data_IF_122311029246
#
_entry.id   IF_122311029246
#
_cell.length_a   1.000
_cell.length_b   1.000
_cell.length_c   1.000
_cell.angle_alpha   90.00
_cell.angle_beta   90.00
_cell.angle_gamma   90.00
#
_symmetry.space_group_name_H-M   'P 1'
#
loop_
_entity.id
_entity.type
_entity.pdbx_description
1 polymer ?
#
# COMPACT_ATOMS: atom_id res chain seq x y z
N UNK A 1 10.01 -3.78 40.27
CA UNK A 1 10.16 -3.94 38.70
C UNK A 1 11.80 -3.31 38.42
N UNK A 2 12.17 -4.44 37.44
CA UNK A 2 13.34 -3.92 37.16
C UNK A 2 13.25 -3.18 35.82
N UNK A 3 14.06 -1.94 36.16
CA UNK A 3 13.67 -1.03 34.96
C UNK A 3 14.95 -1.77 33.73
N UNK A 4 14.22 -2.20 32.86
CA UNK A 4 15.30 -2.97 31.36
C UNK A 4 15.82 -1.10 31.04
N UNK A 5 17.19 -1.24 31.02
CA UNK A 5 18.11 -0.32 30.30
C UNK A 5 17.78 -0.35 28.52
N UNK A 6 17.78 0.95 27.97
CA UNK A 6 17.71 0.97 26.73
C UNK A 6 17.95 -0.10 26.05
N UNK A 7 19.81 -0.27 26.57
CA UNK A 7 20.52 -1.58 25.79
C UNK A 7 19.68 -2.85 25.59
N UNK A 8 19.15 -3.21 26.68
CA UNK A 8 18.04 -4.70 26.73
C UNK A 8 17.04 -4.37 25.80
N UNK A 9 16.29 -3.31 25.69
CA UNK A 9 15.05 -3.20 24.64
C UNK A 9 15.90 -3.03 23.21
N UNK A 10 16.53 -2.92 22.97
CA UNK A 10 17.29 -2.63 21.76
C UNK A 10 17.91 -4.44 21.33
N UNK A 11 18.34 -4.86 21.77
CA UNK A 11 18.17 -6.69 22.08
C UNK A 11 17.23 -7.05 21.80
N UNK A 12 16.49 -7.31 22.69
CA UNK A 12 14.58 -7.69 22.19
C UNK A 12 13.86 -7.57 21.04
N UNK A 13 14.37 -6.09 20.44
CA UNK A 13 14.14 -5.64 18.70
C UNK A 13 14.14 -6.76 17.92
N UNK A 14 15.77 -6.96 17.97
CA UNK A 14 16.77 -8.03 17.15
C UNK A 14 15.91 -9.46 17.23
N UNK A 15 15.56 -9.99 18.64
CA UNK A 15 15.58 -11.46 19.02
C UNK A 15 13.95 -12.06 19.16
N UNK A 16 13.15 -11.01 20.00
CA UNK A 16 11.82 -11.27 19.65
C UNK A 16 11.34 -9.62 20.07
N UNK A 17 11.04 -9.24 18.47
CA UNK A 17 10.47 -7.87 18.19
C UNK A 17 8.86 -7.86 18.68
N UNK A 18 7.94 -9.21 19.27
CA UNK A 18 6.92 -8.34 19.58
C UNK A 18 7.22 -8.65 21.19
N UNK A 19 8.19 -9.01 22.19
CA UNK A 19 8.08 -8.53 23.58
C UNK A 19 8.84 -7.52 23.79
N UNK A 20 9.62 -7.20 22.64
CA UNK A 20 9.90 -5.49 22.52
C UNK A 20 9.36 -4.68 22.60
N UNK A 21 7.97 -4.98 21.98
CA UNK A 21 6.66 -3.97 21.54
C UNK A 21 6.32 -3.70 22.70
N UNK A 22 5.75 -5.17 22.94
CA UNK A 22 4.98 -5.11 24.41
C UNK A 22 5.63 -4.01 26.09
N UNK A 23 7.00 -4.22 25.71
CA UNK A 23 8.07 -3.48 27.05
C UNK A 23 7.70 -1.94 26.49
N UNK A 24 8.19 -2.13 24.65
CA UNK A 24 7.90 -0.61 24.84
C UNK A 24 6.53 0.46 25.06
N UNK A 25 5.80 -0.15 24.73
CA UNK A 25 4.11 -0.23 25.06
C UNK A 25 4.05 0.33 26.66
N UNK A 26 4.38 -0.73 27.67
CA UNK A 26 3.95 -0.38 29.31
C UNK A 26 5.31 0.62 29.93
N UNK A 27 6.19 0.89 29.02
CA UNK A 27 7.04 2.18 29.01
C UNK A 27 6.25 3.22 28.73
N UNK A 28 6.06 3.20 27.54
CA UNK A 28 5.19 4.52 26.74
C UNK A 28 4.22 4.92 28.08
N UNK A 29 3.15 4.00 28.43
CA UNK A 29 2.12 4.43 29.44
C UNK A 29 2.48 4.92 30.30
N UNK A 30 3.80 4.49 31.06
CA UNK A 30 3.93 4.73 32.18
C UNK A 30 4.88 6.04 31.98
N UNK A 31 5.20 6.89 31.09
CA UNK A 31 6.21 7.95 30.39
C UNK A 31 7.33 7.63 30.98
N UNK A 32 7.70 6.75 30.75
CA UNK A 32 8.93 5.88 31.37
C UNK A 32 10.10 6.33 29.92
N UNK A 33 9.93 7.60 29.55
CA UNK A 33 10.67 7.97 28.40
C UNK A 33 12.35 8.14 28.21
N UNK A 34 12.80 7.80 29.53
CA UNK A 34 14.13 7.59 29.62
C UNK A 34 15.32 6.19 28.80
N UNK A 35 14.08 5.33 29.45
CA UNK A 35 15.00 3.76 29.25
C UNK A 35 13.96 3.28 27.87
N UNK A 36 13.03 4.42 26.58
CA UNK A 36 12.63 3.80 25.65
C UNK A 36 14.11 3.43 24.36
N UNK A 37 13.99 2.36 23.88
CA UNK A 37 14.96 2.28 22.82
C UNK A 37 13.58 3.45 21.32
N UNK A 38 14.47 4.63 21.56
CA UNK A 38 14.06 5.68 20.64
C UNK A 38 14.63 5.42 19.35
N UNK A 39 14.98 4.67 18.81
CA UNK A 39 15.93 4.47 17.46
C UNK A 39 14.68 3.44 16.85
N UNK A 40 14.65 2.54 17.62
CA UNK A 40 14.41 1.17 16.95
C UNK A 40 12.29 1.55 16.83
N UNK A 41 11.97 2.49 18.08
CA UNK A 41 10.56 2.89 18.30
C UNK A 41 10.44 3.86 16.87
N UNK A 42 11.72 4.95 16.47
CA UNK A 42 11.04 5.72 15.21
C UNK A 42 11.06 4.84 13.92
N UNK A 43 11.93 4.06 13.70
CA UNK A 43 12.24 2.86 12.43
C UNK A 43 10.71 2.26 12.33
N UNK A 44 10.46 1.67 13.36
CA UNK A 44 8.71 0.97 13.32
C UNK A 44 7.56 2.20 12.80
N UNK A 45 7.99 3.01 13.46
CA UNK A 45 6.59 4.00 13.24
C UNK A 45 6.86 4.66 11.69
N UNK A 46 7.91 4.84 11.40
CA UNK A 46 8.36 5.38 10.00
C UNK A 46 8.23 3.70 9.17
N UNK A 47 8.33 2.42 9.43
CA UNK A 47 8.13 1.19 8.79
C UNK A 47 6.23 0.99 8.54
N UNK A 48 5.84 1.54 9.67
CA UNK A 48 4.10 1.80 9.57
C UNK A 48 3.59 2.02 8.66
N UNK A 49 4.06 3.66 8.68
CA UNK A 49 3.87 4.35 7.61
C UNK A 49 4.28 4.41 6.22
N UNK A 50 5.13 3.66 5.78
CA UNK A 50 5.80 3.20 4.74
C UNK A 50 5.06 2.20 4.29
N UNK A 51 4.26 0.51 4.99
CA UNK A 51 3.59 -0.14 5.01
C UNK A 51 2.67 0.22 4.16
N UNK A 52 1.69 1.30 5.14
CA UNK A 52 0.28 1.43 5.15
C UNK A 52 0.20 2.28 3.52
N UNK A 53 1.20 3.21 3.32
CA UNK A 53 1.50 3.92 1.59
C UNK A 53 1.97 2.58 0.78
N UNK A 54 2.44 1.25 1.17
CA UNK A 54 2.69 0.57 -0.31
C UNK A 54 1.46 -0.22 -0.18
N UNK A 55 0.74 -0.41 0.61
CA UNK A 55 -0.67 -0.86 0.52
C UNK A 55 -1.55 -0.46 -0.08
N UNK A 56 -1.72 1.04 -0.21
CA UNK A 56 -2.66 1.71 -0.87
C UNK A 56 -2.17 1.81 -2.44
N UNK A 57 -0.85 2.05 -2.34
CA UNK A 57 -0.41 2.26 -4.27
C UNK A 57 -0.54 0.76 -4.37
N UNK A 58 -0.39 -0.74 -3.84
CA UNK A 58 -1.02 -1.47 -4.21
C UNK A 58 -1.98 -2.05 -4.57
N UNK A 59 -2.82 -1.48 -3.47
CA UNK A 59 -4.64 -1.78 -4.25
C UNK A 59 -4.85 -0.64 -5.61
N UNK A 60 -4.46 0.65 -5.33
CA UNK A 60 -4.46 1.53 -6.52
C UNK A 60 -4.06 0.80 -7.89
N UNK A 61 -3.09 0.26 -7.71
CA UNK A 61 -2.32 -0.69 -9.03
C UNK A 61 -3.29 -1.56 -9.41
N UNK A 62 -3.52 -2.34 -8.90
CA UNK A 62 -4.48 -3.65 -8.81
C UNK A 62 -5.79 -2.75 -9.74
N UNK A 63 -6.13 -1.81 -9.25
CA UNK A 63 -7.72 -1.25 -10.14
C UNK A 63 -7.16 -1.10 -11.13
N UNK A 64 -6.12 -0.32 -11.39
CA UNK A 64 -5.73 0.26 -12.99
C UNK A 64 -5.57 -1.25 -13.32
N UNK A 65 -4.73 -2.19 -13.57
CA UNK A 65 -4.24 -3.43 -13.94
C UNK A 65 -5.37 -4.06 -14.41
N UNK A 66 -6.76 -3.51 -13.67
CA UNK A 66 -8.14 -4.78 -13.86
C UNK A 66 -8.68 -3.54 -15.06
N UNK A 67 -8.73 -2.35 -14.85
CA UNK A 67 -9.87 -1.29 -15.61
C UNK A 67 -8.83 -1.57 -17.11
N UNK A 68 -7.44 -1.40 -17.43
CA UNK A 68 -6.84 -1.72 -18.18
C UNK A 68 -7.01 -3.13 -19.31
N UNK A 69 -7.31 -4.10 -18.60
CA UNK A 69 -7.43 -5.44 -19.25
C UNK A 69 -8.75 -5.48 -19.81
N UNK A 70 -10.23 -4.81 -18.79
CA UNK A 70 -11.60 -4.49 -19.36
C UNK A 70 -11.55 -3.73 -20.59
N UNK A 71 -10.41 -2.39 -20.66
CA UNK A 71 -10.71 -2.20 -21.79
C UNK A 71 -9.78 -2.34 -22.60
N UNK A 72 -8.93 -3.16 -22.69
CA UNK A 72 -7.36 -3.01 -24.05
C UNK A 72 -7.47 -4.64 -23.98
N UNK A 73 -8.03 -5.79 -23.29
CA UNK A 73 -7.82 -6.96 -23.41
C UNK A 73 -9.13 -8.02 -24.56
N UNK A 74 -9.71 -7.50 -25.36
CA UNK A 74 -10.64 -7.73 -26.36
C UNK A 74 -10.80 -9.50 -26.24
N UNK A 75 -9.68 -10.36 -25.92
CA UNK A 75 -9.40 -11.63 -26.04
C UNK A 75 -9.98 -12.60 -25.26
N UNK A 76 -9.82 -11.81 -24.17
CA UNK A 76 -10.07 -12.83 -22.98
C UNK A 76 -11.40 -12.18 -22.13
N UNK A 77 -11.66 -11.33 -22.87
CA UNK A 77 -13.51 -10.27 -22.06
C UNK A 77 -14.41 -11.46 -21.92
N UNK A 78 -15.02 -11.72 -22.99
CA UNK A 78 -16.47 -12.55 -22.86
C UNK A 78 -16.03 -13.80 -21.53
N UNK A 79 -14.76 -13.86 -21.11
CA UNK A 79 -14.66 -14.75 -20.14
C UNK A 79 -14.39 -14.35 -18.22
N UNK A 80 -13.48 -13.52 -18.77
CA UNK A 80 -13.16 -12.61 -17.54
C UNK A 80 -13.43 -11.34 -16.82
N UNK A 81 -13.92 -10.87 -18.01
CA UNK A 81 -15.12 -9.08 -17.22
C UNK A 81 -15.47 -9.41 -16.05
N UNK A 82 -16.26 -10.13 -15.69
CA UNK A 82 -17.17 -10.66 -14.51
C UNK A 82 -16.30 -10.21 -13.41
N UNK A 83 -15.48 -11.40 -13.31
CA UNK A 83 -14.08 -11.40 -12.55
C UNK A 83 -13.75 -10.22 -12.44
N UNK A 84 -12.67 -9.84 -13.53
CA UNK A 84 -12.29 -8.38 -13.31
C UNK A 84 -13.09 -7.35 -12.73
N UNK A 85 -14.06 -7.25 -13.08
CA UNK A 85 -15.16 -6.19 -12.22
C UNK A 85 -15.29 -6.67 -10.98
N UNK A 86 -15.13 -7.57 -10.67
CA UNK A 86 -15.35 -7.87 -8.73
C UNK A 86 -14.27 -7.78 -8.08
N UNK A 87 -13.03 -7.52 -8.60
CA UNK A 87 -11.97 -7.56 -8.44
C UNK A 87 -11.74 -5.77 -8.40
N UNK A 88 -12.09 -5.29 -9.07
CA UNK A 88 -11.96 -3.68 -8.77
C UNK A 88 -13.24 -3.31 -7.87
N UNK A 89 -14.16 -3.79 -7.98
CA UNK A 89 -14.95 -3.38 -6.57
C UNK A 89 -14.40 -3.84 -4.98
N UNK A 90 -14.01 -5.21 -4.91
CA UNK A 90 -12.88 -5.26 -4.04
C UNK A 90 -11.39 -4.05 -3.89
N UNK A 91 -10.92 -3.97 -4.49
CA UNK A 91 -10.00 -3.06 -4.25
C UNK A 91 -10.51 -1.55 -4.02
N UNK A 92 -11.13 -1.61 -4.37
CA UNK A 92 -11.87 0.02 -4.26
C UNK A 92 -12.25 0.00 -2.73
N UNK A 93 -13.16 -1.09 -2.14
CA UNK A 93 -13.17 -0.99 -1.02
C UNK A 93 -11.96 -0.91 -0.23
N UNK A 94 -11.31 -2.08 0.02
CA UNK A 94 -10.29 -2.05 0.61
C UNK A 94 -9.24 -0.86 0.46
N UNK A 95 -9.50 0.09 -0.52
CA UNK A 95 -8.28 1.17 -0.70
C UNK A 95 -9.37 2.24 -0.22
N UNK A 96 -10.76 2.46 -0.33
CA UNK A 96 -11.50 3.19 0.36
C UNK A 96 -11.40 3.14 2.30
N UNK A 97 -11.24 2.71 2.31
CA UNK A 97 -11.22 1.73 4.24
C UNK A 97 -9.32 1.86 4.52
N UNK A 98 -8.76 2.04 3.75
CA UNK A 98 -7.49 2.25 4.22
C UNK A 98 -7.42 3.74 3.61
N UNK A 99 -7.68 4.55 3.52
CA UNK A 99 -7.25 5.75 2.75
C UNK A 99 -7.28 7.28 4.05
N UNK A 100 -6.53 8.00 4.27
CA UNK A 100 -6.76 9.08 4.86
C UNK A 100 -6.51 10.26 3.83
N UNK A 101 -6.46 11.73 4.51
CA UNK A 101 -6.22 12.82 3.73
C UNK A 101 -5.09 12.40 2.81
N UNK A 102 -3.83 11.94 3.99
CA UNK A 102 -2.35 12.33 3.58
C UNK A 102 -2.04 11.24 2.42
N UNK A 103 -2.82 10.32 2.88
CA UNK A 103 -2.53 8.95 1.88
C UNK A 103 -3.02 9.06 0.43
N UNK A 104 -3.93 9.84 0.20
CA UNK A 104 -5.05 10.38 -0.89
C UNK A 104 -3.82 11.22 -1.65
N UNK A 105 -3.75 12.39 -0.71
CA UNK A 105 -2.09 13.42 -1.55
C UNK A 105 -1.53 12.78 -2.42
N UNK A 106 -0.85 11.82 -1.87
CA UNK A 106 0.60 11.03 -2.02
C UNK A 106 0.24 10.09 -3.18
N UNK A 107 -0.92 9.58 -3.11
CA UNK A 107 -1.45 9.06 -4.64
C UNK A 107 -1.89 9.73 -5.54
N UNK A 108 -2.37 10.93 -5.26
CA UNK A 108 -2.16 11.47 -6.25
C UNK A 108 -1.08 12.36 -7.32
N UNK A 109 -0.22 12.25 -6.53
CA UNK A 109 1.52 12.93 -6.80
C UNK A 109 2.20 11.54 -7.22
N UNK A 110 1.94 10.51 -7.32
CA UNK A 110 2.35 9.12 -8.11
C UNK A 110 1.34 8.05 -8.56
N UNK A 111 0.55 9.31 -9.00
CA UNK A 111 -0.55 8.45 -10.50
C UNK A 111 -0.05 7.92 -11.75
N UNK A 112 0.85 8.70 -11.61
CA UNK A 112 1.41 8.27 -13.35
C UNK A 112 2.34 7.26 -12.71
N UNK A 113 3.04 7.05 -11.73
CA UNK A 113 4.28 6.09 -11.52
C UNK A 113 3.60 4.82 -11.51
N UNK A 114 2.52 4.44 -10.44
CA UNK A 114 1.62 3.59 -10.40
C UNK A 114 1.40 2.85 -11.78
N UNK A 115 0.47 3.78 -12.18
CA UNK A 115 -0.22 3.72 -13.90
C UNK A 115 1.41 3.29 -14.83
N UNK A 116 2.20 3.36 -14.51
CA UNK A 116 3.24 3.17 -15.92
C UNK A 116 3.63 1.39 -15.15
N UNK A 117 3.70 1.39 -13.56
CA UNK A 117 3.93 -0.01 -13.31
C UNK A 117 3.06 -0.76 -13.51
N UNK A 118 1.57 -0.56 -13.57
CA UNK A 118 0.52 -1.10 -13.85
C UNK A 118 0.30 -1.70 -15.40
N UNK A 119 0.80 -0.32 -16.15
CA UNK A 119 0.96 -1.04 -17.69
C UNK A 119 2.08 -2.36 -17.87
N UNK A 120 3.10 -1.60 -17.38
CA UNK A 120 4.10 -2.82 -17.64
C UNK A 120 4.08 -4.31 -17.16
N UNK A 121 3.00 -4.76 -15.91
CA UNK A 121 2.14 -5.91 -15.53
C UNK A 121 1.33 -6.36 -16.71
N UNK A 122 0.45 -5.02 -17.17
CA UNK A 122 -0.94 -5.40 -18.31
C UNK A 122 -0.14 -5.80 -19.71
N UNK A 123 0.83 -4.95 -20.20
CA UNK A 123 1.54 -5.46 -21.50
C UNK A 123 2.25 -6.83 -21.44
N UNK A 124 3.11 -6.99 -20.21
CA UNK A 124 3.62 -8.64 -19.80
C UNK A 124 2.39 -9.45 -19.97
N UNK A 125 1.36 -9.12 -19.72
CA UNK A 125 0.57 -10.34 -19.16
C UNK A 125 -0.66 -10.80 -20.32
N UNK A 126 -0.39 -9.29 -21.64
CA UNK A 126 -1.84 -9.55 -22.55
C UNK A 126 -0.70 -9.73 -24.18
N UNK A 127 0.27 -9.52 -24.01
CA UNK A 127 1.64 -9.22 -25.24
C UNK A 127 0.88 -8.13 -25.82
N UNK A 128 -0.10 -7.38 -25.73
CA UNK A 128 -0.15 -6.04 -26.61
C UNK A 128 0.70 -5.47 -26.58
N UNK A 129 0.91 -4.56 -27.69
CA UNK A 129 1.87 -3.35 -27.82
C UNK A 129 1.58 -2.19 -27.13
N UNK A 130 2.80 -1.77 -26.48
CA UNK A 130 2.32 -0.42 -25.46
C UNK A 130 2.35 0.60 -25.78
N UNK A 131 2.33 0.92 -26.80
CA UNK A 131 2.45 2.09 -27.93
C UNK A 131 0.18 2.15 -28.21
N UNK A 132 -0.05 0.89 -27.94
CA UNK A 132 -1.82 1.14 -27.39
C UNK A 132 -2.53 1.52 -26.72
N UNK A 133 -1.45 1.95 -25.68
CA UNK A 133 -2.02 2.65 -24.21
C UNK A 133 -1.36 4.27 -24.42
N UNK A 134 -2.34 4.94 -23.31
CA UNK A 134 -1.76 6.38 -22.85
C UNK A 134 -0.27 6.38 -22.57
N UNK A 135 0.61 6.92 -22.39
CA UNK A 135 1.71 7.39 -22.43
C UNK A 135 1.66 7.92 -20.53
N UNK A 136 0.85 8.88 -20.11
CA UNK A 136 0.40 9.43 -18.86
C UNK A 136 -0.95 8.88 -18.33
N UNK A 137 -1.22 8.61 -17.41
CA UNK A 137 -1.78 7.65 -16.53
C UNK A 137 -3.93 8.63 -17.33
N UNK A 138 -4.70 8.17 -17.71
CA UNK A 138 -5.59 8.78 -18.52
C UNK A 138 -6.88 8.85 -17.03
N UNK A 139 -6.55 8.64 -16.16
CA UNK A 139 -7.54 8.63 -15.00
C UNK A 139 -7.02 9.30 -13.83
N UNK A 140 -8.43 9.85 -13.47
CA UNK A 140 -7.55 10.55 -12.50
C UNK A 140 -7.92 9.86 -11.10
N UNK A 141 -7.64 9.92 -9.83
CA UNK A 141 -7.92 9.47 -8.80
C UNK A 141 -9.52 9.31 -8.09
N UNK A 142 -10.33 10.45 -8.56
CA UNK A 142 -12.08 10.17 -8.05
C UNK A 142 -12.28 9.35 -9.05
N UNK A 143 -12.00 8.93 -10.30
CA UNK A 143 -12.46 8.16 -11.32
C UNK A 143 -11.93 6.74 -10.99
N UNK A 144 -10.59 5.98 -10.40
CA UNK A 144 -10.44 5.24 -9.94
C UNK A 144 -11.23 4.81 -8.61
N UNK A 145 -11.25 5.68 -7.56
CA UNK A 145 -12.29 5.08 -6.54
C UNK A 145 -13.66 5.12 -6.47
N UNK A 146 -14.67 5.46 -7.81
CA UNK A 146 -15.42 5.88 -7.85
C UNK A 146 -15.93 4.52 -8.63
N UNK A 147 -17.71 4.14 -8.19
CA UNK A 147 -18.10 2.96 -9.20
C UNK A 147 -18.62 3.19 -10.00
N UNK A 148 -18.81 2.73 -11.36
CA UNK A 148 -19.29 3.36 -12.65
C UNK A 148 -21.08 2.72 -12.06
#
# INVERSE_FOLDING_TARGET
MLNKTPNQLQRLYEIDDYLWLEETIKLLKAKNLENLDLENLIEELESLGRNDLNKVRSLLRQIIIHILLLEYWQDEYDRNHRHWQGEIIAFRDDLNNSLTTTLKNKLVQELDHIYNVALKVVVQKTGLASNLFPDNCPYSLEQLLEDV
#
